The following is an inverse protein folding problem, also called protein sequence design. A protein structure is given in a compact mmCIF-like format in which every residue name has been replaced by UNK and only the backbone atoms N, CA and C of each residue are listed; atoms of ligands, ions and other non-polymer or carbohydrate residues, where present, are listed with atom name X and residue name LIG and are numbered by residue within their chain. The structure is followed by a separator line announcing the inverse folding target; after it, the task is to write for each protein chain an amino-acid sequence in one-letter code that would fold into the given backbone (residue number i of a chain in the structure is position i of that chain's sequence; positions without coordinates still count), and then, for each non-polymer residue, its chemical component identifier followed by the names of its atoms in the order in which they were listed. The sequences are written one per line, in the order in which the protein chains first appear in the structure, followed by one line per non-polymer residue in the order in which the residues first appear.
data_IF_108168980092
#
_entry.id   IF_108168980092
#
_cell.length_a   1.000
_cell.length_b   1.000
_cell.length_c   1.000
_cell.angle_alpha   90.00
_cell.angle_beta   90.00
_cell.angle_gamma   90.00
#
_symmetry.space_group_name_H-M   'P 1'
#
loop_
_entity.id
_entity.type
_entity.pdbx_description
1 polymer ?
#
# COMPACT_ATOMS: atom_id res chain seq x y z
N UNK A 1 -30.56 -71.44 6.12
CA UNK A 1 -29.41 -71.84 6.65
C UNK A 1 -28.62 -71.41 7.73
N UNK A 2 -28.67 -72.00 8.71
CA UNK A 2 -27.64 -71.75 10.29
C UNK A 2 -28.13 -70.17 10.67
N UNK A 3 -28.93 -69.86 11.61
CA UNK A 3 -28.87 -70.30 13.14
C UNK A 3 -27.66 -70.47 13.79
N UNK A 4 -27.26 -68.88 14.63
CA UNK A 4 -27.08 -68.97 16.11
C UNK A 4 -26.83 -67.58 17.07
N UNK A 5 -27.69 -67.16 17.75
CA UNK A 5 -28.13 -66.22 18.80
C UNK A 5 -27.20 -67.22 19.83
N UNK A 6 -26.41 -66.45 20.39
CA UNK A 6 -26.17 -66.64 21.98
C UNK A 6 -25.63 -65.48 22.90
N UNK A 7 -26.57 -64.52 23.32
CA UNK A 7 -25.27 -63.92 24.60
C UNK A 7 -25.02 -64.83 25.71
N UNK A 8 -23.54 -63.81 26.67
CA UNK A 8 -23.12 -64.29 27.13
C UNK A 8 -23.14 -62.83 28.30
N UNK A 9 -23.56 -62.61 29.42
CA UNK A 9 -23.52 -62.05 30.73
C UNK A 9 -22.65 -62.65 31.60
N UNK A 10 -22.28 -61.30 32.48
CA UNK A 10 -21.78 -61.46 33.98
C UNK A 10 -20.32 -61.04 33.53
N UNK A 11 -19.70 -60.14 34.53
CA UNK A 11 -19.58 -60.01 35.77
C UNK A 11 -19.31 -58.48 35.81
N UNK A 12 -20.07 -57.73 37.04
CA UNK A 12 -20.25 -57.11 38.03
C UNK A 12 -18.96 -57.33 39.48
N UNK A 13 -18.00 -56.12 38.55
CA UNK A 13 -17.23 -55.51 39.97
C UNK A 13 -17.19 -54.12 39.92
N UNK A 14 -17.46 -53.85 40.92
CA UNK A 14 -17.45 -52.10 41.04
C UNK A 14 -16.71 -52.77 42.43
N UNK A 15 -15.70 -51.54 41.73
CA UNK A 15 -14.66 -51.25 43.03
C UNK A 15 -14.18 -49.63 43.41
N UNK A 16 -14.77 -49.17 44.10
CA UNK A 16 -14.53 -48.12 44.60
C UNK A 16 -13.57 -48.20 45.29
N UNK A 17 -12.03 -47.41 44.19
CA UNK A 17 -10.99 -46.97 45.72
C UNK A 17 -11.26 -45.07 45.16
N UNK A 18 -11.51 -44.42 46.86
CA UNK A 18 -11.21 -43.28 46.87
C UNK A 18 -9.67 -43.09 47.02
N UNK A 19 -9.57 -41.56 46.85
CA UNK A 19 -8.33 -40.38 46.55
C UNK A 19 -6.72 -40.82 46.66
N UNK A 20 -6.24 -40.04 45.63
CA UNK A 20 -5.20 -39.16 46.19
C UNK A 20 -5.18 -38.46 44.75
N UNK A 21 -5.22 -37.03 45.48
CA UNK A 21 -4.77 -35.69 44.47
C UNK A 21 -3.05 -36.02 44.27
N UNK A 22 -2.60 -36.23 42.94
CA UNK A 22 -1.63 -35.65 42.57
C UNK A 22 -1.73 -34.97 41.22
N UNK A 23 -1.01 -33.49 41.79
CA UNK A 23 -1.14 -32.29 40.93
C UNK A 23 -0.15 -32.34 40.01
N UNK A 24 -0.83 -32.56 38.59
CA UNK A 24 0.27 -32.41 37.61
C UNK A 24 0.23 -31.01 37.18
N UNK A 25 1.16 -30.27 36.90
CA UNK A 25 1.97 -29.51 36.03
C UNK A 25 1.68 -29.45 34.36
N UNK A 26 0.45 -30.05 33.86
CA UNK A 26 0.81 -30.30 32.38
C UNK A 26 1.05 -28.50 32.14
N UNK A 27 2.35 -28.21 31.88
CA UNK A 27 3.05 -27.71 30.73
C UNK A 27 2.97 -27.86 29.59
N UNK A 28 1.66 -27.00 29.32
CA UNK A 28 0.94 -26.47 28.10
C UNK A 28 2.15 -26.58 26.81
N UNK A 29 1.92 -28.02 26.39
CA UNK A 29 2.29 -27.70 24.09
C UNK A 29 1.18 -27.14 24.05
N UNK A 30 1.32 -26.06 24.36
CA UNK A 30 0.27 -24.80 22.77
C UNK A 30 1.01 -25.52 21.54
N UNK A 31 0.26 -26.04 20.45
CA UNK A 31 0.59 -26.50 19.30
C UNK A 31 0.69 -24.95 18.90
N UNK A 32 1.75 -24.60 17.89
CA UNK A 32 2.03 -23.27 17.21
C UNK A 32 0.66 -23.29 16.28
N UNK A 33 -0.35 -22.03 17.34
CA UNK A 33 -1.52 -21.54 16.41
C UNK A 33 -1.51 -21.68 14.86
N UNK A 34 -1.90 -22.73 14.12
CA UNK A 34 -2.16 -22.56 12.81
C UNK A 34 -2.56 -20.82 12.40
N UNK A 35 -1.09 -20.81 11.88
CA UNK A 35 -1.17 -18.83 11.76
C UNK A 35 -2.34 -18.80 10.97
N UNK A 36 -3.07 -17.69 11.55
CA UNK A 36 -4.39 -17.50 10.97
C UNK A 36 -4.82 -17.54 9.42
N UNK A 37 -5.10 -18.55 8.70
CA UNK A 37 -5.56 -19.03 7.76
C UNK A 37 -6.83 -17.87 7.04
N UNK A 38 -6.48 -16.80 7.90
CA UNK A 38 -7.40 -15.50 7.52
C UNK A 38 -6.53 -14.05 7.53
N UNK A 39 -6.03 -13.86 5.96
CA UNK A 39 -5.73 -12.33 6.39
C UNK A 39 -6.42 -11.32 6.45
N UNK A 40 -5.46 -10.27 6.97
CA UNK A 40 -6.07 -9.17 7.49
C UNK A 40 -5.83 -7.96 6.35
N UNK A 41 -6.92 -6.80 6.18
CA UNK A 41 -6.67 -6.08 5.17
C UNK A 41 -6.41 -4.46 6.28
N UNK A 42 -5.10 -4.13 5.78
CA UNK A 42 -4.56 -3.23 6.29
C UNK A 42 -4.53 -1.74 5.35
N UNK A 43 -5.16 -0.87 6.18
CA UNK A 43 -5.93 0.56 5.30
C UNK A 43 -7.14 0.41 5.36
N UNK A 44 -8.35 1.38 4.53
CA UNK A 44 -9.13 1.78 4.04
C UNK A 44 -9.46 2.44 2.80
N UNK A 45 -9.88 1.32 1.93
CA UNK A 45 -9.26 1.18 0.36
C UNK A 45 -10.97 1.96 0.52
N UNK A 46 -12.05 1.51 1.03
CA UNK A 46 -13.47 2.22 0.40
C UNK A 46 -13.69 4.01 1.26
N UNK A 47 -13.04 4.06 2.16
CA UNK A 47 -12.87 5.34 2.94
C UNK A 47 -11.71 6.40 1.58
N UNK A 48 -10.96 5.56 1.58
CA UNK A 48 -10.01 6.67 0.16
C UNK A 48 -10.79 6.88 -1.14
N UNK A 49 -11.29 5.70 -1.27
CA UNK A 49 -11.64 5.97 -3.11
C UNK A 49 -12.43 6.96 -3.70
N UNK A 50 -12.99 7.83 -2.67
CA UNK A 50 -13.62 9.09 -2.90
C UNK A 50 -12.91 10.05 -3.57
N UNK A 51 -11.59 10.15 -3.04
CA UNK A 51 -10.60 11.24 -3.17
C UNK A 51 -10.17 10.58 -4.63
N UNK A 52 -10.22 9.63 -5.24
CA UNK A 52 -9.65 9.26 -6.36
C UNK A 52 -10.30 10.21 -7.62
N UNK A 53 -9.18 10.80 -8.35
CA UNK A 53 -9.87 11.57 -9.55
C UNK A 53 -8.88 10.84 -10.71
N UNK A 54 -9.28 10.66 -11.99
CA UNK A 54 -8.60 10.63 -13.21
C UNK A 54 -7.78 12.01 -13.70
N UNK A 55 -6.50 12.09 -13.95
CA UNK A 55 -5.70 12.89 -14.44
C UNK A 55 -6.10 13.03 -16.25
N UNK A 56 -5.59 14.54 -16.47
CA UNK A 56 -5.31 14.66 -17.64
C UNK A 56 -4.27 14.53 -18.02
N UNK A 57 -3.51 15.56 -17.53
CA UNK A 57 -2.37 15.40 -17.67
C UNK A 57 -1.00 14.64 -17.15
N UNK A 58 0.39 14.77 -17.43
CA UNK A 58 1.44 13.98 -17.05
C UNK A 58 1.78 14.77 -15.27
N UNK A 59 0.86 14.38 -14.97
CA UNK A 59 0.55 14.98 -13.41
C UNK A 59 0.16 14.33 -11.96
N UNK A 60 0.35 12.55 -12.43
CA UNK A 60 0.47 11.32 -11.05
C UNK A 60 0.87 12.04 -10.04
N UNK A 61 2.01 12.71 -9.85
CA UNK A 61 2.42 12.75 -8.58
C UNK A 61 1.67 13.70 -7.89
N UNK A 62 1.70 14.72 -8.52
CA UNK A 62 0.34 15.76 -7.97
C UNK A 62 -0.94 16.06 -7.45
N UNK A 63 -1.53 14.52 -8.57
CA UNK A 63 -2.49 13.97 -8.37
C UNK A 63 -3.06 13.31 -7.19
N UNK A 64 -1.55 12.58 -6.99
CA UNK A 64 -1.62 11.50 -5.75
C UNK A 64 -1.60 12.93 -4.57
N UNK A 65 -0.86 13.88 -4.31
CA UNK A 65 -0.94 14.63 -3.23
C UNK A 65 -2.11 15.30 -3.54
N UNK A 66 -2.83 15.44 -4.24
CA UNK A 66 -4.29 16.31 -3.99
C UNK A 66 -5.40 15.22 -3.31
N UNK A 67 -5.20 13.57 -3.77
CA UNK A 67 -5.83 12.52 -3.05
C UNK A 67 -5.35 12.50 -1.51
N UNK A 68 -4.09 12.76 -1.13
CA UNK A 68 -3.21 12.53 0.07
C UNK A 68 -4.13 13.88 1.07
N UNK A 69 -3.93 14.93 0.65
CA UNK A 69 -4.76 16.17 0.56
C UNK A 69 -6.32 15.61 1.25
N UNK A 70 -7.14 14.76 0.65
CA UNK A 70 -8.54 15.23 0.63
C UNK A 70 -8.07 14.01 1.67
N UNK A 71 -7.82 12.81 1.73
CA UNK A 71 -7.55 12.20 3.37
C UNK A 71 -7.35 12.79 3.95
N UNK A 72 -6.28 13.83 4.15
CA UNK A 72 -5.69 13.96 5.92
C UNK A 72 -6.77 15.27 5.93
N UNK A 73 -7.29 16.17 5.11
CA UNK A 73 -7.92 17.40 5.34
C UNK A 73 -9.56 16.96 5.24
N UNK A 74 -10.29 16.47 4.58
CA UNK A 74 -11.67 16.28 4.45
C UNK A 74 -12.03 17.23 2.82
N UNK A 75 -11.08 17.88 2.26
CA UNK A 75 -11.05 19.29 1.37
C UNK A 75 -10.02 18.88 0.49
N UNK A 76 -10.37 18.08 -0.97
CA UNK A 76 -9.43 17.59 -1.82
C UNK A 76 -8.91 18.93 -2.79
N UNK A 77 -7.81 19.20 -3.20
CA UNK A 77 -7.89 20.23 -4.28
C UNK A 77 -8.46 19.91 -5.35
N UNK A 78 -9.19 20.74 -6.66
CA UNK A 78 -8.84 20.18 -7.84
C UNK A 78 -7.93 20.11 -8.53
N UNK A 79 -7.46 19.31 -9.30
CA UNK A 79 -6.57 19.16 -10.62
C UNK A 79 -5.67 20.17 -11.29
N UNK A 80 -6.78 21.48 -11.51
CA UNK A 80 -6.42 22.90 -12.15
C UNK A 80 -5.71 23.70 -10.81
N UNK A 81 -6.10 23.32 -9.21
CA UNK A 81 -5.85 23.80 -8.13
C UNK A 81 -4.37 23.34 -8.02
N UNK A 82 -4.28 21.78 -7.39
CA UNK A 82 -2.58 21.59 -7.28
C UNK A 82 -1.84 21.79 -8.18
N UNK A 83 -2.53 21.74 -9.61
CA UNK A 83 -1.19 22.49 -10.71
C UNK A 83 -0.83 23.39 -10.40
N UNK A 84 -1.79 24.90 -10.17
CA UNK A 84 -1.46 26.54 -9.84
C UNK A 84 -0.49 26.43 -8.81
N UNK A 85 -0.65 25.65 -7.33
CA UNK A 85 0.24 25.83 -6.77
C UNK A 85 1.95 24.73 -7.07
N UNK A 86 2.02 23.78 -7.51
CA UNK A 86 2.99 23.09 -7.80
C UNK A 86 3.65 24.20 -8.98
N UNK A 87 3.32 24.73 -9.92
CA UNK A 87 3.67 25.87 -10.44
C UNK A 87 3.85 27.02 -9.91
N UNK A 88 3.55 27.37 -8.81
CA UNK A 88 4.05 28.59 -8.46
C UNK A 88 4.90 28.51 -7.45
N UNK A 89 5.27 26.93 -7.08
CA UNK A 89 6.36 26.89 -6.18
C UNK A 89 7.46 26.04 -6.36
N UNK A 90 8.72 26.81 -5.70
CA UNK A 90 9.98 26.39 -6.24
C UNK A 90 10.00 25.03 -6.04
N UNK A 91 10.82 24.31 -6.84
CA UNK A 91 11.78 22.90 -6.60
C UNK A 91 12.67 22.74 -5.75
N UNK A 92 12.77 21.62 -4.90
CA UNK A 92 13.84 21.72 -4.20
C UNK A 92 14.89 20.76 -4.47
N UNK A 93 14.86 20.31 -5.57
CA UNK A 93 15.61 19.02 -6.69
C UNK A 93 16.08 19.37 -7.82
N UNK A 94 15.56 20.89 -8.13
CA UNK A 94 15.87 21.20 -9.76
C UNK A 94 15.42 22.81 -10.01
N UNK A 95 16.31 23.82 -10.61
CA UNK A 95 15.75 24.50 -10.84
C UNK A 95 14.26 25.27 -11.37
N UNK A 96 13.56 25.74 -11.47
CA UNK A 96 12.28 26.49 -11.56
C UNK A 96 10.94 25.55 -9.97
N UNK A 97 9.88 24.97 -11.13
CA UNK A 97 8.64 24.81 -9.80
C UNK A 97 8.95 23.57 -10.36
N UNK A 98 7.81 22.94 -9.21
CA UNK A 98 7.83 22.21 -8.38
C UNK A 98 6.85 20.95 -9.66
N UNK A 99 6.28 21.74 -10.47
CA UNK A 99 5.51 21.11 -12.13
C UNK A 99 5.68 21.66 -12.94
N UNK A 100 6.31 20.46 -13.90
CA UNK A 100 6.98 21.09 -15.05
C UNK A 100 6.12 20.79 -15.85
N UNK A 101 4.90 21.55 -16.52
CA UNK A 101 3.44 21.12 -17.06
C UNK A 101 4.26 20.57 -18.93
N UNK A 102 3.13 20.22 -19.37
CA UNK A 102 3.90 19.81 -20.99
C UNK A 102 3.88 21.12 -21.42
N UNK A 103 5.11 21.28 -22.34
CA UNK A 103 5.58 22.22 -23.40
C UNK A 103 4.80 22.93 -24.67
N UNK A 104 4.17 21.26 -24.90
CA UNK A 104 3.40 21.34 -26.20
C UNK A 104 1.81 20.96 -25.47
N UNK A 105 0.83 21.77 -25.89
CA UNK A 105 -0.56 21.97 -25.56
C UNK A 105 -1.56 20.60 -26.16
N UNK A 106 -0.79 20.39 -27.06
CA UNK A 106 -1.31 19.00 -28.11
C UNK A 106 -0.52 17.85 -27.59
N UNK A 107 0.07 17.45 -26.62
CA UNK A 107 0.97 16.46 -26.28
C UNK A 107 1.07 16.60 -24.47
N UNK A 108 -0.28 15.88 -24.13
CA UNK A 108 -0.31 16.12 -22.59
C UNK A 108 0.91 15.63 -21.74
N UNK A 109 1.87 14.48 -22.43
CA UNK A 109 2.79 13.87 -21.80
C UNK A 109 4.08 15.01 -22.58
N UNK A 110 4.40 15.69 -22.88
CA UNK A 110 5.53 16.24 -23.08
C UNK A 110 6.15 17.41 -21.94
N UNK A 111 5.73 17.05 -21.23
CA UNK A 111 5.88 17.77 -19.92
C UNK A 111 7.28 16.48 -18.96
N UNK A 112 7.80 17.15 -17.67
CA UNK A 112 8.68 16.65 -17.19
C UNK A 112 8.00 16.23 -15.68
N UNK A 113 6.62 16.03 -15.58
CA UNK A 113 5.94 16.04 -14.22
C UNK A 113 6.24 17.08 -13.34
N UNK A 114 6.19 15.80 -12.41
CA UNK A 114 7.24 16.40 -10.95
C UNK A 114 7.76 15.30 -10.07
N UNK A 115 8.76 15.59 -10.00
CA UNK A 115 10.32 14.85 -8.84
C UNK A 115 9.22 14.58 -7.62
N UNK A 116 9.42 13.21 -7.33
CA UNK A 116 8.91 12.98 -6.51
C UNK A 116 9.30 13.07 -4.78
N UNK A 117 10.55 13.65 -4.90
CA UNK A 117 11.38 14.19 -3.94
C UNK A 117 10.78 15.61 -3.55
N UNK A 118 10.28 16.30 -4.36
CA UNK A 118 9.11 17.51 -4.10
C UNK A 118 7.93 17.56 -3.37
N UNK A 119 7.46 16.34 -3.04
CA UNK A 119 5.90 16.31 -2.86
C UNK A 119 5.93 16.48 -1.50
N UNK A 120 7.17 16.26 -0.67
CA UNK A 120 6.88 16.63 0.87
C UNK A 120 6.66 18.37 1.02
N UNK A 121 7.49 18.80 -0.30
CA UNK A 121 7.17 20.46 -0.28
C UNK A 121 5.81 21.02 -0.33
N UNK A 122 5.24 20.05 -1.60
CA UNK A 122 3.68 20.27 -2.16
C UNK A 122 2.48 20.47 -0.85
N UNK A 123 3.19 19.21 -0.07
CA UNK A 123 2.21 18.62 1.18
C UNK A 123 1.55 19.74 2.25
N UNK A 124 3.21 20.51 2.45
CA UNK A 124 3.08 21.30 3.29
C UNK A 124 2.42 22.62 3.32
N UNK A 125 2.34 22.86 1.65
CA UNK A 125 0.98 23.53 1.56
C UNK A 125 -0.30 23.95 1.92
N UNK A 126 -0.41 22.88 2.34
CA UNK A 126 -1.60 22.05 2.76
C UNK A 126 -2.03 21.57 4.16
N UNK A 127 -0.41 22.35 5.26
CA UNK A 127 -0.27 21.90 6.69
C UNK A 127 -0.13 20.44 6.90
N UNK A 128 0.19 19.70 5.65
CA UNK A 128 0.77 18.44 5.71
C UNK A 128 2.03 18.08 6.33
N UNK A 129 2.49 17.24 7.00
CA UNK A 129 4.22 16.63 7.16
C UNK A 129 4.20 15.80 6.54
N UNK A 130 5.03 15.35 5.34
CA UNK A 130 5.61 13.60 5.17
C UNK A 130 7.18 13.66 5.84
N UNK A 131 7.07 12.62 5.18
CA UNK A 131 8.43 11.75 4.89
C UNK A 131 8.83 10.96 4.04
N UNK A 132 9.74 10.91 3.29
CA UNK A 132 10.16 10.03 1.96
C UNK A 132 11.49 9.25 2.42
N UNK A 133 11.21 8.10 1.88
CA UNK A 133 12.06 6.78 2.19
C UNK A 133 11.78 5.95 0.70
N UNK A 134 13.12 5.50 0.94
CA UNK A 134 13.62 3.72 -0.15
C UNK A 134 14.22 2.78 0.56
N UNK A 135 15.07 2.07 -0.34
CA UNK A 135 15.70 0.64 0.56
C UNK A 135 17.24 1.58 0.88
N UNK A 136 17.45 2.42 -0.14
CA UNK A 136 19.37 3.04 0.63
C UNK A 136 18.99 4.14 1.64
N UNK A 137 18.02 4.88 2.04
CA UNK A 137 17.86 6.01 2.78
C UNK A 137 16.84 5.09 4.46
N UNK A 138 16.69 4.07 3.86
CA UNK A 138 16.38 2.72 5.31
C UNK A 138 17.46 2.41 5.77
N UNK A 139 18.34 1.80 5.00
CA UNK A 139 19.71 1.07 5.34
C UNK A 139 20.23 1.77 5.99
N UNK A 140 20.42 3.41 6.05
CA UNK A 140 20.84 4.61 6.47
C UNK A 140 20.34 4.97 7.94
N UNK A 141 19.25 4.14 8.19
CA UNK A 141 18.65 4.79 9.43
C UNK A 141 17.17 5.68 9.24
N UNK A 142 16.90 5.74 7.82
CA UNK A 142 15.57 6.47 7.82
C UNK A 142 14.48 5.54 8.35
N UNK A 143 13.27 6.27 7.28
CA UNK A 143 11.86 6.06 8.09
C UNK A 143 11.95 4.14 7.27
N UNK A 144 11.30 3.45 7.49
CA UNK A 144 11.30 2.02 7.10
C UNK A 144 10.42 1.92 5.72
N UNK A 145 10.87 1.09 4.80
CA UNK A 145 9.91 1.15 3.58
C UNK A 145 9.96 -0.58 3.29
N UNK A 146 8.98 -1.33 2.38
CA UNK A 146 9.14 -2.29 2.09
C UNK A 146 7.58 -3.32 2.22
N UNK A 147 7.12 -4.04 2.03
CA UNK A 147 6.10 -4.25 2.49
C UNK A 147 5.31 -4.64 3.68
N UNK A 148 6.30 -4.96 4.57
CA UNK A 148 5.79 -4.76 6.78
C UNK A 148 5.96 -3.45 7.03
N UNK A 149 6.58 -2.59 6.45
CA UNK A 149 6.51 -0.66 6.57
C UNK A 149 5.10 -0.49 6.25
N UNK A 150 4.92 -0.55 4.49
CA UNK A 150 3.88 -0.32 4.17
C UNK A 150 2.18 -0.83 5.25
N UNK A 151 2.39 -2.44 5.17
CA UNK A 151 1.18 -2.52 5.99
C UNK A 151 1.39 -1.88 7.58
N UNK A 152 2.54 -1.54 8.08
CA UNK A 152 1.77 -1.20 9.35
C UNK A 152 1.70 0.29 9.37
N UNK A 153 2.19 1.75 8.64
CA UNK A 153 2.04 2.95 7.90
C UNK A 153 0.46 2.58 8.01
N UNK A 154 -0.22 1.72 6.64
CA UNK A 154 -1.80 1.65 6.68
C UNK A 154 -2.46 1.17 7.92
N UNK A 155 -1.83 0.07 8.74
CA UNK A 155 -2.43 -0.18 10.13
C UNK A 155 -2.73 0.95 11.26
N UNK A 156 -1.58 2.18 11.24
CA UNK A 156 -1.37 3.16 11.40
C UNK A 156 -2.32 4.53 11.14
N UNK A 157 -2.96 4.20 10.28
CA UNK A 157 -3.83 5.21 9.44
C UNK A 157 -2.86 6.41 9.01
N UNK A 158 -1.58 6.20 8.27
CA UNK A 158 -1.20 7.34 7.94
C UNK A 158 -1.45 6.95 6.18
N UNK A 159 -1.34 8.68 5.45
CA UNK A 159 -1.60 8.43 4.07
C UNK A 159 -0.53 8.01 3.38
N UNK A 160 0.03 6.89 2.27
CA UNK A 160 0.94 6.80 1.87
C UNK A 160 1.15 6.85 0.10
N UNK A 161 1.95 7.34 -0.51
CA UNK A 161 2.45 7.29 -1.85
C UNK A 161 3.41 6.66 -2.16
N UNK A 162 3.72 5.63 -3.45
CA UNK A 162 4.91 4.94 -3.79
C UNK A 162 4.81 5.34 -5.24
N UNK A 163 5.97 5.18 -5.36
CA UNK A 163 6.81 5.03 -6.94
C UNK A 163 6.72 3.53 -7.26
N UNK A 164 6.21 4.13 -8.72
CA UNK A 164 6.47 2.24 -9.41
C UNK A 164 6.61 2.26 -10.89
N UNK A 165 6.65 1.68 -11.66
CA UNK A 165 6.13 1.65 -12.85
C UNK A 165 5.00 1.60 -13.58
N UNK A 166 4.51 2.21 -14.24
CA UNK A 166 2.73 2.35 -14.60
C UNK A 166 2.61 0.85 -15.38
N UNK A 167 3.36 1.06 -16.48
CA UNK A 167 3.09 -0.36 -17.80
C UNK A 167 3.14 -1.25 -17.22
N UNK A 168 3.81 -1.24 -16.15
CA UNK A 168 3.90 -2.79 -15.44
C UNK A 168 2.68 -3.42 -14.66
N UNK A 169 2.09 -2.55 -13.84
CA UNK A 169 0.57 -2.56 -13.41
C UNK A 169 -0.67 -2.54 -14.03
N UNK A 170 -0.27 -1.94 -15.34
CA UNK A 170 -1.39 -1.76 -16.65
C UNK A 170 -1.07 -2.78 -17.21
N UNK A 171 -0.06 -3.48 -17.15
CA UNK A 171 -0.20 -4.91 -17.99
C UNK A 171 0.02 -4.73 -19.65
N UNK A 172 0.98 -3.16 -19.78
CA UNK A 172 1.12 -2.81 -20.88
C UNK A 172 2.97 -3.34 -21.48
N UNK A 173 3.32 -3.02 -22.41
CA UNK A 173 4.89 -2.69 -22.68
C UNK A 173 5.40 -2.15 -21.72
N UNK A 174 6.85 -2.76 -21.21
CA UNK A 174 7.21 -1.55 -20.44
C UNK A 174 8.30 -0.81 -21.51
N UNK A 175 8.32 0.33 -21.70
CA UNK A 175 9.14 1.54 -22.27
C UNK A 175 9.73 2.69 -21.56
N UNK A 176 9.14 2.81 -20.17
CA UNK A 176 10.28 3.31 -19.11
C UNK A 176 11.26 2.94 -18.71
N UNK A 177 12.50 2.82 -19.31
CA UNK A 177 13.48 1.48 -19.20
C UNK A 177 15.07 2.55 -18.70
N UNK A 178 15.79 1.98 -18.11
CA UNK A 178 17.01 2.76 -18.29
C UNK A 178 18.03 2.10 -19.27
N UNK A 179 19.47 2.90 -19.70
CA UNK A 179 20.08 3.04 -20.52
C UNK A 179 20.52 1.38 -20.53
N UNK A 180 20.27 0.45 -19.52
CA UNK A 180 20.68 -0.87 -19.75
C UNK A 180 19.25 -2.11 -20.22
N UNK A 181 18.15 -0.86 -19.70
CA UNK A 181 16.72 -1.66 -20.61
C UNK A 181 16.19 -2.16 -19.48
N UNK A 182 16.57 -1.79 -18.36
CA UNK A 182 15.53 -2.49 -17.39
C UNK A 182 14.51 -1.31 -16.81
N UNK A 183 13.15 -1.95 -16.56
CA UNK A 183 12.17 -1.20 -15.91
C UNK A 183 12.52 -0.01 -14.92
N UNK A 184 11.92 1.34 -15.09
CA UNK A 184 12.08 2.37 -14.28
C UNK A 184 11.01 3.01 -13.69
N UNK A 185 10.89 3.55 -12.43
CA UNK A 185 9.87 3.95 -11.84
C UNK A 185 9.31 5.28 -13.25
N UNK A 186 8.28 5.38 -13.41
CA UNK A 186 8.08 6.45 -13.70
C UNK A 186 6.30 7.36 -13.16
N UNK A 187 5.75 6.34 -12.47
CA UNK A 187 4.36 7.01 -11.84
C UNK A 187 4.24 6.81 -10.36
N UNK A 188 2.90 7.68 -10.12
CA UNK A 188 2.97 7.76 -8.43
C UNK A 188 1.55 7.44 -8.24
N UNK A 189 1.10 6.89 -6.98
CA UNK A 189 -0.31 6.25 -7.17
C UNK A 189 -0.16 6.60 -5.24
N UNK A 190 -1.66 6.37 -4.76
CA UNK A 190 -1.82 6.59 -3.35
C UNK A 190 -2.07 4.62 -3.51
N UNK A 191 -1.07 4.29 -2.13
CA UNK A 191 -1.48 3.43 -1.49
C UNK A 191 -2.90 3.31 -0.48
N UNK A 192 -4.02 2.50 -1.13
CA UNK A 192 -5.21 3.18 -0.13
C UNK A 192 -5.12 1.54 1.30
N UNK A 193 -4.79 0.26 0.53
CA UNK A 193 -4.91 -1.00 1.53
C UNK A 193 -4.06 -1.63 1.01
N UNK A 194 -3.35 -2.96 2.04
CA UNK A 194 -3.14 -4.23 1.38
C UNK A 194 -4.41 -4.98 2.22
N UNK A 195 -4.66 -5.94 1.05
CA UNK A 195 -5.34 -7.29 1.63
C UNK A 195 -4.23 -8.53 1.49
N UNK A 196 -4.31 -8.82 2.39
CA UNK A 196 -3.36 -9.99 2.33
C UNK A 196 -3.71 -11.09 2.31
N UNK A 197 -5.41 -11.41 2.75
CA UNK A 197 -6.63 -12.50 2.07
C UNK A 197 -6.58 -13.12 0.81
N UNK A 198 -6.57 -12.20 0.07
CA UNK A 198 -7.06 -11.89 -1.55
C UNK A 198 -5.64 -11.72 -2.17
N UNK A 199 -4.48 -10.94 -1.64
CA UNK A 199 -3.37 -11.42 -2.28
C UNK A 199 -2.74 -9.90 -2.83
N UNK A 200 -3.79 -8.94 -2.52
CA UNK A 200 -3.52 -7.62 -3.73
C UNK A 200 -3.63 -6.71 -2.85
N UNK A 201 -3.34 -5.15 -3.30
CA UNK A 201 -2.80 -3.60 -2.88
C UNK A 201 -3.88 -3.23 -3.64
N UNK A 202 -4.58 -2.62 -2.96
CA UNK A 202 -5.93 -1.63 -3.35
C UNK A 202 -4.89 -0.15 -3.39
N UNK A 203 -4.92 0.41 -4.72
CA UNK A 203 -4.51 1.59 -5.40
C UNK A 203 -5.38 3.05 -5.55
N UNK A 204 -5.09 4.03 -5.59
CA UNK A 204 -5.74 5.24 -6.21
C UNK A 204 -4.94 5.65 -7.30
N UNK A 205 -5.11 4.99 -8.24
CA UNK A 205 -4.23 4.98 -9.82
C UNK A 205 -5.07 6.42 -10.57
N UNK A 206 -4.31 7.75 -10.23
CA UNK A 206 -4.82 8.60 -11.23
C UNK A 206 -5.12 8.53 -13.00
N UNK A 207 -3.56 7.36 -13.62
CA UNK A 207 -3.43 7.52 -14.07
C UNK A 207 -4.52 6.40 -15.40
N UNK A 208 -5.47 5.73 -14.65
CA UNK A 208 -5.90 4.87 -14.85
C UNK A 208 -7.37 5.08 -14.98
N UNK A 209 -8.46 4.85 -15.98
CA UNK A 209 -9.63 5.35 -15.54
C UNK A 209 -10.67 4.47 -14.90
N UNK A 210 -9.88 3.53 -14.68
CA UNK A 210 -10.33 2.56 -13.10
C UNK A 210 -9.79 2.37 -12.54
N UNK A 211 -8.57 3.52 -12.31
CA UNK A 211 -7.38 3.29 -11.24
C UNK A 211 -8.77 3.69 -9.54
N UNK A 212 -9.59 3.58 -9.42
CA UNK A 212 -10.48 4.02 -7.98
C UNK A 212 -10.87 2.79 -7.55
N UNK A 213 -9.61 2.61 -6.24
CA UNK A 213 -9.77 1.17 -5.75
C UNK A 213 -9.37 0.14 -6.61
N UNK A 214 -7.93 0.08 -7.59
CA UNK A 214 -7.68 -0.70 -8.24
C UNK A 214 -6.80 -1.82 -7.48
N UNK A 215 -7.01 -2.64 -7.30
CA UNK A 215 -6.39 -4.10 -7.09
C UNK A 215 -5.37 -4.15 -7.87
N UNK A 216 -4.17 -4.71 -7.05
CA UNK A 216 -3.16 -5.18 -8.27
C UNK A 216 -2.40 -6.33 -7.45
N UNK A 217 -2.44 -7.39 -7.68
CA UNK A 217 -1.86 -8.38 -7.24
C UNK A 217 -0.18 -8.19 -6.43
N UNK A 218 -0.15 -8.69 -5.24
CA UNK A 218 1.12 -8.16 -4.34
C UNK A 218 2.47 -8.49 -4.56
N UNK A 219 2.47 -9.38 -5.82
CA UNK A 219 3.70 -9.86 -6.24
C UNK A 219 3.70 -8.62 -7.11
N UNK A 220 2.88 -8.09 -8.04
CA UNK A 220 3.09 -7.51 -9.11
C UNK A 220 3.58 -6.04 -8.99
N UNK A 221 2.86 -6.17 -7.93
CA UNK A 221 2.49 -4.37 -7.11
C UNK A 221 4.25 -4.83 -6.44
N UNK A 222 4.59 -5.33 -5.95
CA UNK A 222 6.08 -5.41 -5.32
C UNK A 222 7.30 -5.26 -6.48
N UNK A 223 6.79 -5.73 -7.01
CA UNK A 223 7.81 -5.86 -8.65
C UNK A 223 7.65 -4.70 -8.95
N UNK A 224 6.36 -3.85 -9.62
CA UNK A 224 6.85 -2.37 -9.83
C UNK A 224 7.37 -1.42 -9.20
N UNK A 225 7.26 -1.99 -7.58
CA UNK A 225 7.61 -0.90 -6.98
C UNK A 225 9.10 -0.97 -6.40
N UNK A 226 9.70 -2.14 -6.64
CA UNK A 226 11.20 -2.46 -6.58
C UNK A 226 11.95 -1.52 -7.87
N UNK A 227 11.54 -1.19 -8.98
CA UNK A 227 11.53 -0.03 -9.61
C UNK A 227 12.55 1.46 -9.48
N UNK A 228 11.45 2.03 -8.27
CA UNK A 228 11.94 2.93 -7.46
C UNK A 228 13.05 2.78 -6.47
N UNK A 229 13.46 1.60 -6.13
CA UNK A 229 14.09 0.88 -5.03
C UNK A 229 12.78 1.02 -3.49
N UNK A 230 11.44 0.90 -3.88
CA UNK A 230 10.49 0.68 -2.53
C UNK A 230 10.23 1.90 -2.31
N UNK A 231 10.40 3.30 -3.15
CA UNK A 231 10.60 5.11 -2.83
C UNK A 231 9.02 4.68 -2.39
N UNK A 232 9.00 5.48 -1.13
CA UNK A 232 7.23 5.56 -0.31
C UNK A 232 7.59 6.71 0.05
N UNK A 233 6.35 8.02 -0.10
CA UNK A 233 6.11 9.01 1.00
C UNK A 233 4.95 8.27 1.56
N UNK A 234 5.54 8.83 3.56
CA UNK A 234 3.98 8.54 4.17
C UNK A 234 4.10 9.91 5.30
N UNK A 235 2.98 10.18 5.60
CA UNK A 235 2.57 11.32 6.39
C UNK A 235 2.61 11.23 7.75
N UNK A 236 3.32 12.50 8.10
CA UNK A 236 3.69 12.24 10.05
C UNK A 236 2.66 11.96 10.45
N UNK A 237 1.31 12.68 10.54
CA UNK A 237 -0.16 12.52 10.83
C UNK A 237 -0.89 11.82 10.55
N UNK A 238 -1.74 11.13 11.37
CA UNK A 238 -2.58 9.97 10.76
C UNK A 238 -4.01 10.86 9.94
N UNK A 239 -4.76 9.83 8.90
CA UNK A 239 -6.11 10.31 8.67
C UNK A 239 -6.85 10.32 9.93
N UNK A 240 -7.99 11.18 10.16
CA UNK A 240 -8.56 11.86 10.81
C UNK A 240 -9.94 10.61 10.89
#
# INVERSE_FOLDING_TARGET
MGFKIATAARRVLLTLVTSAAAGSLALGLAAPAEAAAGGILYGDPAAAAKWWRLQKYDDCAIMATADVVGQMTGSEPSEQAIINVAQSTPSTTHPGSIYIPPADSQNPNSGNGTNRLDLPTLLRHYDIGAQITDAEAAAKNGPATGMDALKHYLATRHAVIVSLNAEMIWGEPVESKDDEGNPVSDHSVVVTGVDTRSGVVHLNDSGNKNGRDEQIPLDLFVKAWATSHYFLLVTVATIK
#
